data_IF_520521759198
#
_entry.id   IF_520521759198
#
_cell.length_a   1.000
_cell.length_b   1.000
_cell.length_c   1.000
_cell.angle_alpha   90.00
_cell.angle_beta   90.00
_cell.angle_gamma   90.00
#
_symmetry.space_group_name_H-M   'P 1'
#
loop_
_entity.id
_entity.type
_entity.pdbx_description
1 polymer ?
#
# COMPACT_ATOMS: atom_id res chain seq x y z
N UNK A 1 -22.44 -56.37 21.25
CA UNK A 1 -22.84 -55.22 21.73
C UNK A 1 -21.78 -54.33 21.69
N UNK A 2 -20.85 -54.64 22.66
CA UNK A 2 -19.72 -53.79 23.05
C UNK A 2 -18.85 -53.39 22.12
N UNK A 3 -18.68 -53.71 20.84
CA UNK A 3 -17.60 -53.66 19.74
C UNK A 3 -17.82 -52.59 19.14
N UNK A 4 -19.26 -52.35 18.85
CA UNK A 4 -19.85 -51.77 18.03
C UNK A 4 -20.31 -50.48 18.78
N UNK A 5 -20.29 -50.21 19.96
CA UNK A 5 -20.28 -48.64 20.74
C UNK A 5 -18.85 -48.15 20.79
N UNK A 6 -17.55 -49.31 20.82
CA UNK A 6 -16.14 -48.75 20.73
C UNK A 6 -16.30 -48.41 19.47
N UNK A 7 -16.27 -49.22 18.30
CA UNK A 7 -16.19 -48.42 17.33
C UNK A 7 -17.09 -47.06 16.45
N UNK A 8 -17.95 -46.93 17.62
CA UNK A 8 -18.79 -45.58 16.99
C UNK A 8 -18.26 -44.69 17.86
N UNK A 9 -17.95 -44.49 19.28
CA UNK A 9 -16.90 -43.51 19.97
C UNK A 9 -15.04 -43.22 19.04
N UNK A 10 -14.58 -44.37 18.35
CA UNK A 10 -13.73 -44.38 17.29
C UNK A 10 -14.06 -43.08 16.25
N UNK A 11 -15.08 -43.54 15.67
CA UNK A 11 -15.19 -43.24 14.83
C UNK A 11 -15.84 -41.40 14.74
N UNK A 12 -16.80 -41.01 16.13
CA UNK A 12 -17.03 -39.99 16.46
C UNK A 12 -15.95 -38.77 17.21
N UNK A 13 -14.75 -39.77 17.79
CA UNK A 13 -13.49 -38.90 18.07
C UNK A 13 -12.53 -38.19 16.59
N UNK A 14 -12.53 -39.59 15.39
CA UNK A 14 -11.66 -39.47 14.36
C UNK A 14 -12.25 -37.95 13.55
N UNK A 15 -14.01 -37.90 13.52
CA UNK A 15 -14.63 -36.99 12.75
C UNK A 15 -14.44 -35.40 13.66
N UNK A 16 -14.20 -35.27 15.11
CA UNK A 16 -14.01 -34.09 15.54
C UNK A 16 -12.35 -34.22 15.20
N UNK A 17 -11.02 -34.79 15.19
CA UNK A 17 -10.13 -34.36 14.85
C UNK A 17 -9.62 -33.97 13.57
N UNK A 18 -10.59 -34.32 12.55
CA UNK A 18 -10.94 -33.76 10.81
C UNK A 18 -11.18 -32.62 11.27
N UNK A 19 -12.18 -32.19 11.95
CA UNK A 19 -12.50 -30.83 11.56
C UNK A 19 -11.52 -29.88 12.62
N UNK A 20 -11.16 -29.98 13.95
CA UNK A 20 -10.56 -29.60 14.03
C UNK A 20 -8.75 -28.86 13.21
N UNK A 21 -8.89 -30.06 12.39
CA UNK A 21 -7.40 -30.27 11.49
C UNK A 21 -7.64 -29.27 10.48
N UNK A 22 -8.74 -29.33 9.89
CA UNK A 22 -9.46 -28.44 8.67
C UNK A 22 -9.31 -27.04 8.89
N UNK A 23 -9.98 -27.13 9.94
CA UNK A 23 -9.87 -25.81 10.89
C UNK A 23 -8.59 -24.66 11.13
N UNK A 24 -7.80 -25.12 11.77
CA UNK A 24 -6.52 -25.21 11.66
C UNK A 24 -6.23 -24.78 10.53
N UNK A 25 -5.74 -25.41 9.65
CA UNK A 25 -5.33 -25.06 8.09
C UNK A 25 -6.13 -24.00 7.34
N UNK A 26 -7.48 -23.82 7.64
CA UNK A 26 -7.94 -22.66 7.06
C UNK A 26 -7.40 -21.69 7.75
N UNK A 27 -7.09 -21.47 9.46
CA UNK A 27 -6.82 -20.41 9.77
C UNK A 27 -5.15 -19.82 9.79
N UNK A 28 -4.56 -20.77 9.65
CA UNK A 28 -3.24 -20.54 8.92
C UNK A 28 -2.77 -20.22 7.51
N UNK A 29 -3.46 -20.27 6.96
CA UNK A 29 -3.93 -20.20 5.46
C UNK A 29 -4.09 -18.52 5.26
N UNK A 30 -5.07 -17.81 5.95
CA UNK A 30 -5.72 -16.71 6.40
C UNK A 30 -4.47 -15.97 7.17
N UNK A 31 -3.50 -15.95 8.32
CA UNK A 31 -3.08 -15.24 8.50
C UNK A 31 -1.49 -15.55 8.06
N UNK A 32 -1.39 -16.49 7.24
CA UNK A 32 0.22 -16.42 5.55
C UNK A 32 -0.59 -15.68 5.06
N UNK A 33 -1.54 -15.28 4.31
CA UNK A 33 -1.96 -14.29 3.25
C UNK A 33 -2.05 -12.56 3.60
N UNK A 34 -2.85 -12.55 5.53
CA UNK A 34 -2.30 -11.21 5.96
C UNK A 34 -0.56 -11.12 5.69
N UNK A 35 -0.35 -11.47 6.35
CA UNK A 35 1.49 -11.21 6.45
C UNK A 35 1.97 -11.02 5.52
N UNK A 36 1.84 -11.59 4.39
CA UNK A 36 2.32 -11.74 3.06
C UNK A 36 1.57 -10.28 2.68
N UNK A 37 0.18 -9.46 2.80
CA UNK A 37 -0.12 -8.51 2.15
C UNK A 37 0.33 -7.32 3.26
N UNK A 38 0.71 -7.40 4.17
CA UNK A 38 0.79 -6.33 4.64
C UNK A 38 2.60 -6.58 4.74
N UNK A 39 3.10 -7.42 4.38
CA UNK A 39 4.72 -7.34 3.85
C UNK A 39 4.77 -6.25 2.00
N UNK A 40 3.50 -6.68 1.42
CA UNK A 40 3.51 -6.15 0.14
C UNK A 40 3.49 -5.13 0.20
N UNK A 41 2.39 -4.21 1.01
CA UNK A 41 2.00 -2.76 1.31
C UNK A 41 3.29 -2.19 1.91
N UNK A 42 3.92 -2.69 3.00
CA UNK A 42 5.36 -2.14 3.39
C UNK A 42 6.26 -1.74 2.16
N UNK A 43 6.26 -2.70 1.35
CA UNK A 43 7.18 -2.26 0.05
C UNK A 43 6.98 -1.49 -1.04
N UNK A 44 5.75 -1.59 -1.03
CA UNK A 44 5.00 -0.44 -1.74
C UNK A 44 5.48 0.71 -1.23
N UNK A 45 5.08 0.99 0.17
CA UNK A 45 5.05 2.46 0.78
C UNK A 45 6.20 2.82 0.90
N UNK A 46 7.53 1.95 0.81
CA UNK A 46 8.67 2.51 0.62
C UNK A 46 8.93 2.88 -0.50
N UNK A 47 8.69 2.15 -1.85
CA UNK A 47 8.54 3.26 -3.19
C UNK A 47 8.20 3.87 -3.89
N UNK A 48 7.02 4.13 -2.94
CA UNK A 48 5.96 5.11 -3.40
C UNK A 48 6.89 6.54 -2.10
N UNK A 49 7.52 6.47 -1.18
CA UNK A 49 7.91 7.50 -0.19
C UNK A 49 9.03 7.61 -1.29
N UNK A 50 10.39 6.63 -1.83
CA UNK A 50 11.74 6.82 -2.82
C UNK A 50 10.50 7.92 -3.94
N UNK A 51 9.64 7.64 -4.43
CA UNK A 51 9.45 7.81 -5.51
C UNK A 51 8.78 9.49 -5.77
N UNK A 52 8.14 10.00 -4.59
CA UNK A 52 8.08 11.10 -4.00
C UNK A 52 9.44 12.09 -3.81
N UNK A 53 10.25 11.62 -3.01
CA UNK A 53 11.37 12.54 -3.13
C UNK A 53 11.94 12.35 -4.56
N UNK A 54 12.05 11.64 -5.34
CA UNK A 54 12.57 11.87 -6.45
C UNK A 54 11.50 13.08 -7.52
N UNK A 55 10.66 13.07 -7.25
CA UNK A 55 10.10 13.56 -8.27
C UNK A 55 10.02 15.42 -7.93
N UNK A 56 9.67 15.25 -6.13
CA UNK A 56 9.95 16.25 -5.53
C UNK A 56 10.86 17.47 -5.53
N UNK A 57 12.39 16.80 -5.84
CA UNK A 57 13.56 17.36 -5.56
C UNK A 57 13.74 17.61 -7.52
N UNK A 58 13.28 16.67 -8.41
CA UNK A 58 13.51 16.91 -9.76
C UNK A 58 12.69 18.14 -10.51
N UNK A 59 11.38 18.12 -9.79
CA UNK A 59 9.99 18.92 -10.34
C UNK A 59 9.21 19.87 -9.29
N UNK A 60 9.01 19.80 -8.54
CA UNK A 60 8.24 20.49 -7.50
C UNK A 60 9.08 21.38 -6.96
N UNK A 61 10.38 21.03 -5.95
CA UNK A 61 11.58 21.66 -5.64
C UNK A 61 11.45 23.17 -6.40
N UNK A 62 11.84 22.89 -7.53
CA UNK A 62 12.09 24.26 -8.58
C UNK A 62 10.75 25.27 -8.89
N UNK A 63 10.15 24.75 -8.65
CA UNK A 63 8.78 25.47 -8.68
C UNK A 63 8.82 26.19 -7.08
N UNK A 64 8.96 26.04 -6.58
CA UNK A 64 9.21 26.25 -4.28
C UNK A 64 10.26 27.22 -4.56
N UNK A 65 11.33 27.18 -5.11
CA UNK A 65 11.91 27.56 -5.00
C UNK A 65 12.35 29.33 -6.02
N UNK A 66 11.14 28.80 -7.17
CA UNK A 66 11.64 30.42 -8.08
C UNK A 66 9.44 31.23 -7.63
N UNK A 67 9.26 30.69 -6.31
CA UNK A 67 7.99 31.24 -5.76
C UNK A 67 6.87 31.42 -6.68
N UNK A 68 6.91 30.39 -7.64
CA UNK A 68 5.68 30.18 -8.48
C UNK A 68 4.76 28.77 -8.51
N UNK A 69 3.77 28.90 -8.29
CA UNK A 69 2.88 27.88 -8.00
C UNK A 69 2.38 26.87 -9.28
N UNK A 70 2.76 25.68 -9.10
CA UNK A 70 2.33 24.44 -9.73
C UNK A 70 0.86 25.17 -10.31
N UNK A 71 0.51 24.71 -11.42
CA UNK A 71 -1.00 25.39 -12.15
C UNK A 71 -1.38 23.52 -12.25
N UNK A 72 -2.56 23.10 -12.38
CA UNK A 72 -3.32 22.03 -12.48
C UNK A 72 -3.33 21.01 -13.36
N UNK A 73 -2.42 21.28 -14.84
CA UNK A 73 -2.11 20.64 -15.66
C UNK A 73 -0.91 20.39 -15.51
N UNK A 74 0.42 21.21 -14.89
CA UNK A 74 1.37 21.04 -14.67
C UNK A 74 1.25 19.50 -13.26
N UNK A 75 0.63 20.10 -12.62
CA UNK A 75 0.58 19.34 -11.28
C UNK A 75 0.03 17.93 -11.58
N UNK A 76 -1.15 17.37 -12.80
CA UNK A 76 -1.48 16.41 -13.43
C UNK A 76 0.01 15.71 -14.24
N UNK A 77 0.27 16.55 -14.78
CA UNK A 77 1.48 15.37 -15.30
C UNK A 77 2.63 14.92 -14.17
N UNK A 78 2.77 15.83 -12.85
CA UNK A 78 3.71 15.36 -12.27
C UNK A 78 3.24 14.18 -11.50
N UNK A 79 2.34 14.24 -11.05
CA UNK A 79 1.10 13.10 -10.45
C UNK A 79 0.86 11.59 -11.25
N UNK A 80 1.34 12.22 -12.56
CA UNK A 80 1.19 10.49 -13.38
C UNK A 80 2.78 10.08 -13.66
N UNK A 81 3.67 10.99 -13.31
CA UNK A 81 5.27 10.83 -13.54
C UNK A 81 5.45 9.83 -12.23
N UNK A 82 5.18 10.58 -11.14
CA UNK A 82 5.23 9.34 -9.78
C UNK A 82 4.74 8.24 -10.39
N UNK A 83 3.03 8.09 -10.25
CA UNK A 83 2.78 6.66 -10.52
C UNK A 83 3.62 5.68 -11.80
N UNK A 84 4.35 6.44 -12.79
CA UNK A 84 5.00 5.39 -13.09
C UNK A 84 6.26 4.99 -13.14
N UNK A 85 6.68 6.13 -12.39
CA UNK A 85 8.09 6.07 -11.54
C UNK A 85 7.91 5.32 -10.44
N UNK A 86 6.99 4.98 -9.77
CA UNK A 86 6.34 3.81 -8.74
C UNK A 86 6.81 2.45 -9.59
N UNK A 87 5.59 2.51 -10.45
CA UNK A 87 5.21 1.50 -11.47
C UNK A 87 6.51 0.48 -11.91
N UNK A 88 7.68 1.48 -12.49
CA UNK A 88 9.23 1.20 -12.77
C UNK A 88 10.31 0.78 -11.69
N UNK A 89 9.78 1.11 -10.26
CA UNK A 89 10.62 1.02 -8.80
C UNK A 89 10.54 -0.05 -8.42
N UNK A 90 8.96 -0.49 -8.63
CA UNK A 90 8.70 -1.83 -7.94
C UNK A 90 9.10 -2.87 -9.00
N UNK A 91 9.17 -2.90 -10.41
CA UNK A 91 9.18 -4.16 -11.65
C UNK A 91 8.00 -4.92 -11.56
N UNK A 92 8.19 -5.67 -12.81
CA UNK A 92 7.54 -6.28 -13.58
C UNK A 92 6.42 -6.88 -12.51
N UNK A 93 7.00 -7.88 -12.27
CA UNK A 93 6.44 -9.25 -11.34
C UNK A 93 5.53 -8.24 -10.09
N UNK A 94 6.22 -7.62 -9.18
CA UNK A 94 5.38 -6.61 -8.39
C UNK A 94 4.76 -6.28 -8.79
N UNK A 95 4.26 -5.67 -10.02
CA UNK A 95 3.30 -4.32 -10.63
C UNK A 95 2.36 -5.49 -11.13
N UNK A 96 2.38 -6.32 -11.22
CA UNK A 96 0.80 -7.62 -12.00
C UNK A 96 0.73 -8.08 -10.28
N UNK A 97 1.22 -8.36 -9.28
CA UNK A 97 0.92 -9.00 -7.98
C UNK A 97 -0.45 -7.51 -7.55
N UNK A 98 0.32 -6.18 -7.61
CA UNK A 98 -0.39 -5.27 -7.03
C UNK A 98 -1.66 -5.15 -7.93
N UNK A 99 -1.46 -5.19 -9.19
CA UNK A 99 -2.75 -4.46 -10.24
C UNK A 99 -3.53 -5.89 -9.82
N UNK A 100 -3.37 -7.07 -9.74
CA UNK A 100 -4.47 -8.44 -8.75
C UNK A 100 -5.23 -7.57 -7.77
N UNK A 101 -4.56 -7.31 -7.03
CA UNK A 101 -4.63 -6.68 -5.61
C UNK A 101 -5.76 -5.75 -5.89
N UNK A 102 -4.94 -4.66 -6.08
CA UNK A 102 -6.22 -3.40 -6.48
C UNK A 102 -7.53 -3.49 -7.32
N UNK A 103 -7.48 -4.88 -8.06
CA UNK A 103 -8.49 -5.51 -8.92
C UNK A 103 -8.39 -5.12 -10.44
N UNK A 104 -7.52 -3.34 -10.83
CA UNK A 104 -7.12 -3.29 -12.20
C UNK A 104 -6.23 -2.66 -12.09
N UNK A 105 -5.69 -2.41 -13.35
CA UNK A 105 -4.27 -1.04 -13.15
C UNK A 105 -4.64 0.09 -13.23
N UNK A 106 -6.14 0.49 -13.63
CA UNK A 106 -6.62 2.10 -13.47
C UNK A 106 -6.62 1.65 -11.99
N UNK A 107 -7.29 1.06 -11.11
CA UNK A 107 -7.21 1.00 -10.10
C UNK A 107 -6.49 1.08 -8.92
N UNK A 108 -5.16 0.50 -9.39
CA UNK A 108 -3.82 1.00 -8.92
C UNK A 108 -3.25 2.54 -9.23
N UNK A 109 -3.16 2.70 -10.39
CA UNK A 109 -2.42 4.30 -11.08
C UNK A 109 -3.48 5.21 -10.19
N UNK A 110 -4.88 5.11 -10.09
CA UNK A 110 -5.19 5.95 -9.04
C UNK A 110 -4.96 6.35 -7.53
N UNK A 111 -4.84 5.00 -6.94
CA UNK A 111 -4.34 5.11 -5.66
C UNK A 111 -3.05 6.05 -5.21
N UNK A 112 -1.60 5.56 -6.67
CA UNK A 112 -0.38 6.07 -6.43
C UNK A 112 -1.17 7.45 -6.19
N UNK A 113 -1.64 8.07 -7.49
CA UNK A 113 -1.97 9.51 -7.72
C UNK A 113 -2.59 10.15 -6.69
N UNK A 114 -3.34 9.41 -5.76
CA UNK A 114 -4.24 10.15 -4.46
C UNK A 114 -3.04 9.83 -3.32
N UNK A 115 -2.23 8.81 -3.41
CA UNK A 115 -1.20 9.08 -2.25
C UNK A 115 -0.31 10.45 -2.33
N UNK A 116 0.16 10.63 -4.12
CA UNK A 116 1.16 11.68 -4.24
C UNK A 116 0.13 12.90 -3.92
N UNK A 117 -1.17 13.16 -4.03
CA UNK A 117 -1.67 14.42 -4.10
C UNK A 117 -2.00 14.76 -1.75
N UNK A 118 -2.31 13.77 -1.30
CA UNK A 118 -2.22 13.67 -0.30
C UNK A 118 -0.85 13.93 -0.01
N UNK A 119 0.34 13.39 -0.34
CA UNK A 119 1.66 13.55 0.19
C UNK A 119 1.72 15.05 0.36
N UNK A 120 1.84 15.67 -0.43
CA UNK A 120 1.96 17.45 -1.47
C UNK A 120 1.05 17.83 -0.89
N UNK A 121 -0.12 17.70 -0.70
CA UNK A 121 -1.23 18.80 0.62
C UNK A 121 -0.51 18.95 2.01
N UNK A 122 0.21 17.85 2.43
CA UNK A 122 0.77 17.66 3.50
C UNK A 122 1.61 18.45 3.81
N UNK A 123 2.98 18.20 2.83
CA UNK A 123 4.16 19.30 2.65
C UNK A 123 3.79 20.74 2.67
N UNK A 124 2.63 20.64 1.45
CA UNK A 124 2.40 22.44 1.71
C UNK A 124 2.23 22.93 2.62
N UNK A 125 0.84 22.61 3.34
CA UNK A 125 0.87 22.76 5.32
C UNK A 125 1.37 22.84 5.95
N UNK A 126 2.53 21.77 5.99
CA UNK A 126 3.69 22.19 6.78
C UNK A 126 4.76 23.10 6.88
N UNK A 127 4.76 23.62 5.39
CA UNK A 127 5.84 24.91 4.77
C UNK A 127 4.92 26.15 5.20
N UNK A 128 3.92 26.38 5.20
CA UNK A 128 3.04 27.24 5.73
C UNK A 128 3.07 27.65 7.03
N UNK A 129 2.81 26.07 7.61
CA UNK A 129 3.18 25.97 9.20
C UNK A 129 4.24 26.95 9.78
N UNK A 130 5.59 26.42 8.97
CA UNK A 130 7.08 27.19 9.14
C UNK A 130 7.04 28.41 8.77
N UNK A 131 6.92 28.84 8.08
CA UNK A 131 7.10 30.48 7.53
C UNK A 131 6.21 31.13 8.79
N UNK A 132 4.78 30.80 8.78
CA UNK A 132 4.21 31.92 10.16
C UNK A 132 4.93 31.40 11.53
N UNK A 133 5.52 30.65 11.59
CA UNK A 133 6.43 30.56 12.89
C UNK A 133 7.35 31.27 12.90
N UNK A 134 8.26 31.59 11.66
CA UNK A 134 9.43 32.45 11.74
C UNK A 134 9.11 33.64 11.52
N UNK A 135 7.81 34.10 10.70
CA UNK A 135 7.05 35.68 11.33
C UNK A 135 6.49 35.99 12.35
N UNK A 136 6.00 35.16 13.32
CA UNK A 136 5.81 35.87 14.57
C UNK A 136 6.54 35.46 15.60
N UNK A 137 8.26 35.70 15.02
CA UNK A 137 9.61 35.37 16.07
C UNK A 137 10.15 37.05 15.63
N UNK A 138 9.57 37.53 14.36
CA UNK A 138 10.67 39.13 14.17
C UNK A 138 9.72 40.16 14.79
#
# INVERSE_FOLDING_TARGET
MFAYICLFFILIVFSICCILILDTQNRNRVINKVEHFESYLSILEYHMKKAYDIIYKDKILIYSLEAVKINDIEFNIVSKDFAILVMKLIGDNLKEEFVELYGNEETFIFNLIEYFNNRFENDEIREKARENIMTDNT
#
